data_IF_854138858422
#
_entry.id   IF_854138858422
#
_cell.length_a   1.000
_cell.length_b   1.000
_cell.length_c   1.000
_cell.angle_alpha   90.00
_cell.angle_beta   90.00
_cell.angle_gamma   90.00
#
_symmetry.space_group_name_H-M   'P 1'
#
loop_
_entity.id
_entity.type
_entity.pdbx_description
1 polymer ?
#
# COMPACT_ATOMS: atom_id res chain seq x y z
N UNK A 1 -7.12 34.02 -17.40
CA UNK A 1 -6.87 33.13 -16.66
C UNK A 1 -6.75 31.62 -17.24
N UNK A 2 -5.56 31.29 -17.98
CA UNK A 2 -5.32 30.35 -18.63
C UNK A 2 -5.66 28.62 -17.63
N UNK A 3 -6.61 27.77 -18.01
CA UNK A 3 -6.86 26.35 -17.29
C UNK A 3 -6.02 25.98 -17.95
N UNK A 4 -4.47 25.73 -17.36
CA UNK A 4 -3.60 24.90 -18.00
C UNK A 4 -4.31 23.82 -18.09
N UNK A 5 -4.88 22.54 -18.72
CA UNK A 5 -5.23 21.45 -18.10
C UNK A 5 -4.04 20.62 -18.30
N UNK A 6 -3.22 20.89 -17.44
CA UNK A 6 -1.93 19.76 -17.08
C UNK A 6 -2.10 18.30 -16.65
N UNK A 7 -2.27 17.44 -17.24
CA UNK A 7 -2.36 16.35 -17.11
C UNK A 7 -1.38 15.57 -15.67
N UNK A 8 -2.43 15.02 -15.05
CA UNK A 8 -1.43 14.32 -13.45
C UNK A 8 -0.27 13.90 -13.73
N UNK A 9 -0.48 13.36 -14.85
CA UNK A 9 1.59 12.79 -15.00
C UNK A 9 2.02 13.46 -15.70
N UNK A 10 1.89 14.80 -16.15
CA UNK A 10 2.59 15.65 -16.94
C UNK A 10 3.33 17.14 -16.11
N UNK A 11 2.67 16.68 -14.35
CA UNK A 11 3.37 17.40 -13.46
C UNK A 11 4.60 17.68 -13.16
N UNK A 12 5.28 16.40 -13.45
CA UNK A 12 6.45 15.93 -13.50
C UNK A 12 7.57 16.46 -14.14
N UNK A 13 7.00 17.24 -15.30
CA UNK A 13 7.60 18.38 -15.92
C UNK A 13 8.32 19.79 -14.85
N UNK A 14 7.64 19.48 -13.62
CA UNK A 14 7.93 20.93 -13.11
C UNK A 14 8.82 20.33 -12.08
N UNK A 15 9.69 20.87 -11.57
CA UNK A 15 10.99 21.27 -10.61
C UNK A 15 11.87 20.05 -11.20
N UNK A 16 12.65 19.27 -10.10
CA UNK A 16 13.43 17.68 -10.24
C UNK A 16 13.40 16.77 -10.39
N UNK A 17 13.35 16.59 -11.83
CA UNK A 17 12.59 15.17 -12.63
C UNK A 17 14.08 14.52 -13.19
N UNK A 18 15.33 14.46 -12.59
CA UNK A 18 16.50 13.73 -13.43
C UNK A 18 16.53 12.36 -12.85
N UNK A 19 16.41 11.41 -13.68
CA UNK A 19 16.21 9.73 -13.19
C UNK A 19 16.84 9.31 -12.03
N UNK A 20 17.85 9.98 -11.70
CA UNK A 20 18.08 9.87 -10.12
C UNK A 20 17.77 10.15 -9.05
N UNK A 21 16.99 11.26 -8.89
CA UNK A 21 15.95 12.04 -7.96
C UNK A 21 14.76 11.35 -7.56
N UNK A 22 14.20 10.47 -8.70
CA UNK A 22 13.22 9.57 -8.45
C UNK A 22 13.33 8.64 -7.59
N UNK A 23 14.55 7.94 -8.08
CA UNK A 23 14.79 6.77 -7.25
C UNK A 23 15.59 7.00 -5.62
N UNK A 24 16.50 8.06 -5.80
CA UNK A 24 17.02 8.49 -4.20
C UNK A 24 15.54 8.66 -3.42
N UNK A 25 14.52 9.65 -3.81
CA UNK A 25 13.36 9.51 -3.01
C UNK A 25 12.54 8.49 -3.00
N UNK A 26 12.33 7.56 -4.16
CA UNK A 26 11.96 5.99 -3.56
C UNK A 26 12.25 5.18 -2.47
N UNK A 27 13.88 5.53 -2.95
CA UNK A 27 14.79 4.87 -1.18
C UNK A 27 14.32 5.48 -0.18
N UNK A 28 14.66 6.57 -0.30
CA UNK A 28 14.34 7.53 1.10
C UNK A 28 12.86 7.18 1.76
N UNK A 29 12.16 7.31 0.67
CA UNK A 29 10.65 6.34 2.03
C UNK A 29 10.69 5.40 1.82
N UNK A 30 11.24 4.13 1.40
CA UNK A 30 11.66 2.67 2.30
C UNK A 30 12.25 2.68 2.90
N UNK A 31 13.45 3.43 3.22
CA UNK A 31 14.31 3.60 4.42
C UNK A 31 13.66 4.12 5.84
N UNK A 32 12.67 5.37 5.54
CA UNK A 32 11.60 6.29 6.32
C UNK A 32 10.69 5.15 6.45
N UNK A 33 9.91 4.29 5.92
CA UNK A 33 8.98 3.29 6.50
C UNK A 33 9.66 2.18 6.89
N UNK A 34 10.32 1.15 6.81
CA UNK A 34 11.25 0.33 7.64
C UNK A 34 11.44 1.09 8.87
N UNK A 35 12.17 2.25 9.21
CA UNK A 35 12.31 2.92 10.51
C UNK A 35 11.49 3.14 11.59
N UNK A 36 10.55 3.49 10.29
CA UNK A 36 8.77 4.01 11.20
C UNK A 36 8.01 2.23 11.37
N UNK A 37 7.89 1.87 10.55
CA UNK A 37 7.41 0.38 11.09
C UNK A 37 8.25 -0.51 12.02
N UNK A 38 10.07 -0.37 12.26
CA UNK A 38 10.47 -0.68 13.42
C UNK A 38 10.25 -0.05 14.82
N UNK A 39 10.20 0.98 14.68
CA UNK A 39 9.89 2.00 15.89
C UNK A 39 7.96 1.24 16.29
N UNK A 40 7.31 1.77 15.54
CA UNK A 40 5.60 1.32 15.78
C UNK A 40 5.48 0.12 15.99
N UNK A 41 6.10 -0.87 15.10
CA UNK A 41 5.31 -2.53 15.91
C UNK A 41 6.59 -2.94 16.57
N UNK A 42 8.04 -2.26 17.04
CA UNK A 42 8.45 -2.95 17.77
C UNK A 42 7.68 -3.40 19.35
N UNK A 43 6.68 -2.51 20.24
CA UNK A 43 6.46 -2.65 21.22
C UNK A 43 5.11 -3.99 21.01
N UNK A 44 4.26 -4.46 19.85
CA UNK A 44 3.71 -5.60 19.70
C UNK A 44 3.45 -7.02 19.93
N UNK A 45 4.99 -7.30 20.39
CA UNK A 45 5.07 -8.71 20.64
C UNK A 45 4.86 -8.39 22.41
N UNK A 46 5.11 -7.54 23.44
CA UNK A 46 4.81 -7.81 24.30
C UNK A 46 3.50 -7.26 24.89
N UNK A 47 2.89 -6.33 23.99
CA UNK A 47 1.49 -5.98 24.08
C UNK A 47 0.41 -7.05 23.83
N UNK A 48 0.69 -8.11 22.75
CA UNK A 48 0.24 -9.42 22.19
C UNK A 48 -0.02 -10.39 23.88
N UNK A 49 1.49 -10.33 24.33
CA UNK A 49 1.79 -11.54 25.49
C UNK A 49 0.70 -10.74 26.12
N UNK A 50 0.59 -9.92 26.67
CA UNK A 50 -0.32 -9.05 27.84
C UNK A 50 -1.96 -9.06 27.33
N UNK A 51 -2.22 -9.62 26.12
CA UNK A 51 -3.72 -9.42 25.59
C UNK A 51 -4.16 -10.95 25.51
N UNK A 52 -2.89 -12.12 25.01
CA UNK A 52 -3.13 -13.76 24.91
C UNK A 52 -1.59 -14.01 25.24
N UNK A 53 -1.85 -14.60 26.36
CA UNK A 53 -0.60 -15.37 26.88
C UNK A 53 0.05 -16.88 25.80
N UNK A 54 -0.86 -16.93 25.18
CA UNK A 54 -0.51 -18.03 24.55
C UNK A 54 -0.11 -18.01 22.69
N UNK A 55 -0.68 -16.38 22.01
CA UNK A 55 -0.42 -15.85 21.48
C UNK A 55 1.17 -14.89 21.39
N UNK A 56 1.38 -15.03 22.57
CA UNK A 56 2.42 -14.02 22.82
C UNK A 56 3.79 -15.27 23.20
N UNK A 57 3.40 -16.02 23.24
CA UNK A 57 4.60 -17.62 23.69
C UNK A 57 4.48 -18.31 21.71
N UNK A 58 3.36 -17.93 21.19
CA UNK A 58 3.39 -18.61 19.78
C UNK A 58 4.28 -16.92 18.82
N UNK A 59 4.16 -16.16 19.03
CA UNK A 59 5.11 -15.15 18.54
C UNK A 59 6.70 -15.46 18.79
N UNK A 60 7.01 -15.60 19.84
CA UNK A 60 8.48 -15.31 20.98
C UNK A 60 8.60 -16.75 20.23
N UNK A 61 8.16 -18.23 20.02
CA UNK A 61 8.45 -19.23 19.48
C UNK A 61 8.95 -19.27 17.92
N UNK A 62 7.81 -18.38 17.09
CA UNK A 62 8.27 -18.09 15.47
C UNK A 62 8.92 -17.14 15.69
N UNK A 63 9.68 -15.99 16.37
CA UNK A 63 10.85 -15.32 16.25
C UNK A 63 11.82 -15.67 16.43
N UNK A 64 11.94 -16.80 17.88
CA UNK A 64 12.99 -17.81 18.18
C UNK A 64 13.51 -18.72 16.55
N UNK A 65 12.79 -19.44 16.37
CA UNK A 65 12.75 -20.33 14.74
C UNK A 65 13.05 -19.33 13.79
N UNK A 66 12.50 -18.26 13.21
CA UNK A 66 13.19 -17.29 12.52
C UNK A 66 14.66 -16.69 12.98
N UNK A 67 14.93 -16.65 13.92
CA UNK A 67 16.52 -15.97 14.58
C UNK A 67 17.28 -17.22 14.23
N UNK A 68 17.05 -18.77 14.52
CA UNK A 68 18.02 -19.89 14.18
C UNK A 68 18.30 -20.35 11.99
N UNK A 69 16.94 -20.08 11.80
CA UNK A 69 17.64 -19.61 10.46
C UNK A 69 17.96 -18.78 9.53
N UNK A 70 18.35 -17.88 9.97
CA UNK A 70 18.53 -16.27 9.58
C UNK A 70 20.69 -17.09 8.99
N UNK A 71 20.69 -16.58 8.08
CA UNK A 71 22.27 -16.35 7.62
C UNK A 71 23.01 -15.49 7.81
N UNK A 72 23.21 -15.07 9.02
CA UNK A 72 23.89 -14.31 9.61
C UNK A 72 25.25 -13.74 8.72
N UNK A 73 25.82 -14.55 8.13
CA UNK A 73 26.65 -14.00 6.93
C UNK A 73 26.37 -12.94 5.38
N UNK A 74 25.38 -14.06 4.99
CA UNK A 74 24.26 -13.22 4.05
C UNK A 74 23.84 -12.34 4.57
N UNK A 75 23.08 -12.17 5.88
CA UNK A 75 22.60 -10.70 6.57
C UNK A 75 23.26 -9.33 6.38
N UNK A 76 24.90 -9.67 7.09
CA UNK A 76 25.93 -9.17 7.71
C UNK A 76 26.74 -8.56 5.92
N UNK A 77 26.68 -9.28 5.09
CA UNK A 77 27.07 -9.03 3.44
C UNK A 77 26.41 -8.07 2.74
N UNK A 78 24.98 -8.57 2.84
CA UNK A 78 23.96 -7.62 2.10
C UNK A 78 23.58 -6.56 3.14
N UNK A 79 23.79 -6.51 4.27
CA UNK A 79 23.36 -5.05 4.97
C UNK A 79 24.72 -4.19 4.90
N UNK A 80 25.91 -4.62 4.64
CA UNK A 80 26.80 -4.04 4.97
C UNK A 80 26.87 -3.44 3.07
N UNK A 81 26.34 -3.44 1.91
CA UNK A 81 25.96 -3.47 0.90
C UNK A 81 25.10 -2.36 0.49
N UNK A 82 24.04 -2.43 1.08
CA UNK A 82 22.74 -1.60 1.75
C UNK A 82 23.17 -0.48 2.80
N UNK A 83 24.00 -0.85 3.42
CA UNK A 83 24.69 0.65 4.49
C UNK A 83 25.65 1.62 3.11
N UNK A 84 26.47 1.11 3.12
CA UNK A 84 27.51 1.72 2.31
C UNK A 84 27.40 2.23 0.70
N UNK A 85 26.30 1.80 -0.02
CA UNK A 85 25.46 2.18 -1.19
C UNK A 85 24.52 3.49 -0.83
N UNK A 86 23.72 3.10 1.05
CA UNK A 86 22.75 4.75 0.88
C UNK A 86 23.96 5.43 1.29
N UNK A 87 24.77 4.91 2.05
CA UNK A 87 26.18 6.16 2.51
C UNK A 87 26.22 6.95 1.57
N UNK A 88 27.21 6.12 0.69
CA UNK A 88 27.46 6.53 -0.86
C UNK A 88 26.08 7.44 -1.82
N UNK A 89 25.26 7.29 -2.15
CA UNK A 89 24.38 8.07 -2.07
C UNK A 89 23.74 9.46 -1.82
N UNK A 90 24.06 9.11 -0.39
CA UNK A 90 23.67 10.52 0.05
C UNK A 90 24.50 11.65 0.41
N UNK A 91 25.82 11.00 0.28
CA UNK A 91 27.06 12.05 0.28
C UNK A 91 27.00 12.18 -1.32
N UNK A 92 26.80 11.85 -2.32
CA UNK A 92 26.99 12.31 -3.37
C UNK A 92 25.90 12.70 -3.46
N UNK A 93 24.83 12.96 -3.41
CA UNK A 93 23.19 13.70 -3.34
C UNK A 93 24.08 15.19 -2.84
N UNK A 94 24.50 14.94 -1.61
CA UNK A 94 24.59 16.17 -0.25
C UNK A 94 26.02 17.14 -1.59
N UNK A 95 27.15 16.58 -1.93
CA UNK A 95 28.04 16.91 -2.81
C UNK A 95 27.53 17.58 -4.07
N UNK A 96 26.81 16.76 -4.77
CA UNK A 96 25.98 17.51 -5.76
C UNK A 96 24.82 18.56 -5.84
N UNK A 97 24.36 19.08 -4.94
CA UNK A 97 23.48 20.48 -4.10
C UNK A 97 24.60 21.48 -3.82
N UNK A 98 25.65 20.95 -2.92
CA UNK A 98 26.43 22.01 -2.41
C UNK A 98 27.46 22.53 -4.11
N UNK A 99 27.62 21.97 -5.02
CA UNK A 99 28.64 22.70 -5.87
C UNK A 99 27.81 22.79 -7.43
N UNK A 100 26.92 24.30 -7.58
CA UNK A 100 26.41 24.43 -8.75
C UNK A 100 27.32 24.29 -10.18
N UNK A 101 28.51 23.91 -10.42
CA UNK A 101 29.17 24.13 -11.35
C UNK A 101 29.27 22.61 -12.31
N UNK A 102 29.51 21.75 -13.11
CA UNK A 102 30.56 20.92 -14.04
C UNK A 102 30.81 19.15 -13.49
N UNK A 103 30.59 19.77 -12.69
CA UNK A 103 30.93 18.44 -11.59
C UNK A 103 29.91 17.16 -11.84
N UNK A 104 28.63 17.89 -12.13
CA UNK A 104 27.46 17.39 -11.45
C UNK A 104 27.16 16.22 -12.32
N UNK A 105 27.94 15.70 -13.42
CA UNK A 105 27.51 14.54 -13.77
C UNK A 105 28.25 13.21 -13.70
N UNK A 106 29.31 13.48 -12.75
CA UNK A 106 29.83 12.18 -12.12
C UNK A 106 29.83 12.28 -11.04
N UNK A 107 28.87 13.22 -9.91
CA UNK A 107 27.70 13.07 -9.00
C UNK A 107 26.64 12.37 -8.65
N UNK A 108 26.30 12.49 -9.85
CA UNK A 108 24.63 12.39 -10.74
C UNK A 108 24.72 10.58 -9.92
N UNK A 109 26.21 9.94 -11.19
CA UNK A 109 26.40 8.45 -11.86
C UNK A 109 26.65 8.00 -10.34
N UNK A 110 27.16 8.39 -9.07
CA UNK A 110 27.35 8.19 -8.31
C UNK A 110 26.42 7.99 -7.10
N UNK A 111 25.55 8.86 -7.27
CA UNK A 111 24.25 8.65 -6.27
C UNK A 111 23.83 7.68 -7.15
N UNK A 112 23.65 7.08 -8.43
CA UNK A 112 22.49 6.04 -8.45
C UNK A 112 23.46 5.17 -8.85
N UNK A 113 24.66 5.12 -8.67
CA UNK A 113 25.29 3.70 -8.16
C UNK A 113 25.08 3.23 -6.58
N UNK A 114 25.39 4.33 -5.83
CA UNK A 114 24.96 4.19 -4.26
C UNK A 114 23.62 3.51 -4.26
N UNK A 115 22.47 4.18 -4.91
CA UNK A 115 21.03 3.71 -4.86
C UNK A 115 21.17 2.00 -5.29
N UNK A 116 21.63 2.09 -6.64
CA UNK A 116 21.70 0.39 -6.89
C UNK A 116 22.02 -0.30 -6.05
N UNK A 117 23.03 -0.22 -5.59
CA UNK A 117 24.03 -0.98 -4.82
C UNK A 117 23.03 -1.07 -3.36
N UNK A 118 22.39 -0.34 -2.77
CA UNK A 118 21.83 -0.04 -1.32
C UNK A 118 20.45 -1.20 -1.79
N UNK A 119 19.38 -0.57 -3.22
CA UNK A 119 18.35 -1.58 -3.44
C UNK A 119 19.16 -2.74 -3.77
N UNK A 120 20.11 -3.19 -4.24
CA UNK A 120 20.26 -4.76 -4.74
C UNK A 120 20.32 -5.39 -3.33
N UNK A 121 21.27 -4.50 -2.27
CA UNK A 121 21.53 -4.97 -0.39
C UNK A 121 20.31 -5.57 -0.15
N UNK A 122 19.13 -4.58 -0.34
CA UNK A 122 17.75 -4.18 0.28
C UNK A 122 16.87 -5.77 -0.13
N UNK A 123 17.29 -5.83 -1.70
CA UNK A 123 16.23 -7.57 -2.23
C UNK A 123 16.62 -8.35 -1.78
N UNK A 124 17.82 -8.85 -1.07
CA UNK A 124 18.53 -9.79 -0.81
C UNK A 124 18.31 -9.76 0.71
N UNK A 125 18.47 -8.70 1.00
CA UNK A 125 18.16 -9.01 2.84
C UNK A 125 16.99 -8.98 3.27
N UNK A 126 15.38 -8.70 2.43
CA UNK A 126 14.17 -8.84 2.75
C UNK A 126 14.19 -10.02 3.09
N UNK A 127 13.56 -10.90 2.27
CA UNK A 127 13.90 -12.51 1.89
C UNK A 127 14.15 -13.53 3.39
N UNK A 128 15.66 -13.06 3.80
CA UNK A 128 16.64 -13.29 4.83
C UNK A 128 15.40 -13.15 6.27
N UNK A 129 15.36 -12.10 6.23
CA UNK A 129 14.82 -11.43 7.59
C UNK A 129 12.91 -11.36 7.52
N UNK A 130 12.42 -11.84 6.61
CA UNK A 130 10.83 -12.39 6.38
C UNK A 130 10.43 -13.59 6.49
N UNK A 131 9.67 -14.10 7.60
CA UNK A 131 9.42 -15.30 7.89
C UNK A 131 7.88 -15.30 7.59
N UNK A 132 7.29 -16.51 7.23
CA UNK A 132 6.07 -16.30 7.12
C UNK A 132 5.27 -16.69 8.30
N UNK A 133 5.56 -17.76 9.14
CA UNK A 133 5.26 -18.33 10.24
C UNK A 133 4.99 -16.89 11.09
N UNK A 134 6.37 -16.25 11.49
CA UNK A 134 6.18 -14.62 12.11
C UNK A 134 4.99 -13.93 11.81
N UNK A 135 5.11 -13.58 10.34
CA UNK A 135 4.29 -12.47 10.29
C UNK A 135 2.60 -12.98 10.32
N UNK A 136 2.70 -14.16 10.12
CA UNK A 136 1.16 -14.44 10.42
C UNK A 136 0.33 -14.41 11.45
N UNK A 137 1.26 -14.96 12.81
CA UNK A 137 1.02 -14.68 14.12
C UNK A 137 1.31 -13.37 14.22
N UNK A 138 1.92 -12.45 13.62
CA UNK A 138 1.85 -10.88 14.11
C UNK A 138 0.61 -10.68 13.68
N UNK A 139 0.12 -10.93 12.87
CA UNK A 139 -1.33 -10.28 11.97
C UNK A 139 -2.46 -10.84 13.37
N UNK A 140 -1.94 -12.29 13.35
CA UNK A 140 -3.37 -12.40 14.38
C UNK A 140 -3.47 -11.75 15.62
N UNK A 141 -2.15 -11.01 15.81
CA UNK A 141 -2.64 -9.79 17.19
C UNK A 141 -3.48 -8.82 17.26
N UNK A 142 -3.23 -8.40 15.75
CA UNK A 142 -4.24 -7.36 15.07
C UNK A 142 -5.64 -7.53 15.96
N UNK A 143 -6.11 -8.89 15.84
CA UNK A 143 -7.48 -9.19 16.10
C UNK A 143 -7.68 -9.12 17.48
N UNK A 144 -6.63 -9.37 18.05
CA UNK A 144 -7.15 -9.92 19.66
C UNK A 144 -6.75 -8.45 20.34
N UNK A 145 -6.02 -7.31 20.11
CA UNK A 145 -5.75 -6.16 20.69
C UNK A 145 -6.25 -4.86 19.61
N UNK A 146 -7.10 -3.69 19.95
CA UNK A 146 -7.44 -2.62 19.61
C UNK A 146 -6.09 -1.82 19.27
N UNK A 147 -4.87 -1.61 20.71
CA UNK A 147 -3.95 -0.74 20.63
C UNK A 147 -3.04 -1.40 19.54
N UNK A 148 -2.82 -2.66 19.55
CA UNK A 148 -2.29 -3.52 17.88
C UNK A 148 -2.71 -3.05 16.59
N UNK A 149 -4.02 -2.78 16.79
CA UNK A 149 -4.30 -2.74 15.14
C UNK A 149 -4.23 -1.00 14.87
N UNK A 150 -4.64 -0.38 16.22
CA UNK A 150 -3.60 0.87 15.64
C UNK A 150 -2.76 1.03 15.43
N UNK A 151 -2.01 0.59 16.05
CA UNK A 151 -0.23 0.62 16.06
C UNK A 151 -0.06 0.26 14.19
N UNK A 152 -0.24 -0.88 14.50
CA UNK A 152 -0.43 -1.69 12.81
C UNK A 152 -0.77 -0.58 11.55
N UNK A 153 -1.90 -0.03 12.08
CA UNK A 153 -2.41 0.87 10.72
C UNK A 153 -1.71 2.39 10.84
N UNK A 154 -1.19 2.81 11.63
CA UNK A 154 -0.58 3.94 11.78
C UNK A 154 0.94 4.04 11.11
N UNK A 155 1.45 2.91 11.17
CA UNK A 155 3.23 2.82 10.28
C UNK A 155 2.52 3.15 8.57
N UNK A 156 1.40 2.76 7.98
CA UNK A 156 1.01 3.79 7.08
C UNK A 156 1.54 4.96 6.79
N UNK A 157 0.32 6.20 7.62
CA UNK A 157 0.18 7.09 7.38
C UNK A 157 1.73 7.87 7.81
N UNK A 158 2.27 7.59 8.87
CA UNK A 158 3.65 8.11 9.05
C UNK A 158 4.74 7.65 8.39
N UNK A 159 4.75 6.68 7.57
CA UNK A 159 5.69 6.45 6.05
C UNK A 159 5.96 6.97 5.04
N UNK A 160 4.82 8.29 5.29
CA UNK A 160 4.40 9.21 4.30
C UNK A 160 5.67 10.47 4.10
N UNK A 161 5.79 10.57 5.67
CA UNK A 161 6.49 11.50 5.94
C UNK A 161 8.15 11.98 4.88
N UNK A 162 8.85 10.78 5.03
CA UNK A 162 10.02 10.47 4.31
C UNK A 162 9.43 11.06 2.63
N UNK A 163 8.47 10.37 1.92
CA UNK A 163 8.44 11.35 0.81
C UNK A 163 8.06 12.40 0.61
N UNK A 164 7.25 12.62 1.33
CA UNK A 164 6.54 14.32 1.47
C UNK A 164 7.75 15.25 1.85
N UNK A 165 9.24 14.84 2.49
CA UNK A 165 9.92 15.46 2.68
C UNK A 165 10.95 15.11 1.08
N UNK A 166 11.39 13.99 0.55
CA UNK A 166 11.54 13.81 -0.61
C UNK A 166 11.29 14.83 -1.70
N UNK A 167 9.77 14.99 -2.02
CA UNK A 167 9.05 15.37 -2.67
C UNK A 167 9.40 16.59 -2.71
N UNK A 168 9.22 17.82 -1.34
CA UNK A 168 9.09 18.86 -1.21
C UNK A 168 10.93 19.16 -1.45
N UNK A 169 11.88 18.61 -1.01
CA UNK A 169 13.24 19.08 -0.53
C UNK A 169 14.30 18.21 -1.93
N UNK A 170 14.17 17.34 -2.47
CA UNK A 170 14.57 16.20 -3.56
C UNK A 170 13.59 16.77 -4.43
N UNK A 171 12.96 16.50 -5.67
CA UNK A 171 11.99 17.10 -6.06
C UNK A 171 11.44 18.31 -6.78
N UNK A 172 11.56 19.60 -5.04
CA UNK A 172 11.53 20.89 -5.06
C UNK A 172 9.78 20.70 -6.08
N UNK A 173 8.98 19.74 -5.38
CA UNK A 173 7.78 20.07 -5.93
C UNK A 173 6.69 20.25 -4.55
N UNK A 174 5.46 20.80 -5.10
CA UNK A 174 4.49 20.68 -4.21
C UNK A 174 3.83 19.31 -3.37
N UNK A 175 3.62 19.12 -2.20
CA UNK A 175 2.84 17.84 -1.72
C UNK A 175 1.55 17.97 -2.72
N UNK A 176 0.85 18.84 -2.69
CA UNK A 176 -0.42 18.54 -3.36
C UNK A 176 -0.12 17.70 -4.72
N UNK A 177 0.85 18.13 -5.89
CA UNK A 177 1.27 17.34 -6.87
C UNK A 177 1.02 15.87 -6.83
N UNK A 178 1.90 15.43 -5.48
CA UNK A 178 1.31 13.67 -5.51
C UNK A 178 -0.32 13.57 -5.29
N UNK A 179 -1.26 14.09 -4.93
CA UNK A 179 -2.50 13.93 -4.62
C UNK A 179 -3.21 14.11 -5.86
N UNK A 180 -2.86 15.35 -6.50
CA UNK A 180 -4.12 15.75 -7.66
C UNK A 180 -3.10 16.91 -8.68
N UNK A 181 -4.06 17.02 -10.22
CA UNK A 181 -3.52 18.37 -10.77
C UNK A 181 -4.47 19.43 -10.68
N UNK A 182 -5.41 19.54 -9.53
CA UNK A 182 -6.28 20.30 -8.95
C UNK A 182 -5.90 21.10 -8.16
N UNK A 183 -6.09 22.43 -8.15
CA UNK A 183 -5.45 23.45 -7.25
C UNK A 183 -5.93 23.07 -5.52
N UNK A 184 -6.80 21.94 -5.78
CA UNK A 184 -7.44 22.07 -4.46
C UNK A 184 -7.56 20.14 -4.42
N UNK A 185 -7.37 19.92 -2.77
CA UNK A 185 -8.36 18.42 -2.96
C UNK A 185 -9.91 18.41 -3.16
N UNK A 186 -10.30 17.57 -3.83
CA UNK A 186 -12.08 17.70 -4.55
C UNK A 186 -12.32 16.34 -3.29
N UNK A 187 -12.59 16.78 -2.19
CA UNK A 187 -13.04 15.92 -1.21
C UNK A 187 -14.35 15.21 -1.68
N UNK A 188 -15.39 15.60 -2.50
CA UNK A 188 -16.85 15.14 -3.10
C UNK A 188 -16.13 13.84 -4.20
N UNK A 189 -15.32 14.04 -4.89
CA UNK A 189 -14.84 12.79 -5.62
C UNK A 189 -13.99 11.71 -4.83
N UNK A 190 -13.41 11.77 -3.72
CA UNK A 190 -13.22 10.92 -2.55
C UNK A 190 -14.47 10.31 -2.17
N UNK A 191 -15.27 11.10 -1.76
CA UNK A 191 -16.50 10.84 -0.69
C UNK A 191 -17.64 10.16 -1.88
N UNK A 192 -17.55 10.30 -2.71
CA UNK A 192 -18.76 9.61 -4.07
C UNK A 192 -18.07 8.21 -4.31
N UNK A 193 -16.66 8.32 -4.36
CA UNK A 193 -16.43 6.93 -5.35
C UNK A 193 -16.49 5.94 -3.45
N UNK A 194 -16.20 6.13 -2.34
CA UNK A 194 -16.36 5.78 -1.17
C UNK A 194 -17.58 5.25 -1.13
N UNK A 195 -18.98 5.90 -1.46
CA UNK A 195 -19.88 5.69 -1.38
C UNK A 195 -21.12 5.06 -2.66
N UNK A 196 -20.51 5.19 -3.32
CA UNK A 196 -20.40 4.24 -4.55
C UNK A 196 -20.15 2.74 -4.63
N UNK A 197 -18.83 2.68 -3.96
CA UNK A 197 -17.85 1.20 -3.57
C UNK A 197 -18.82 0.88 -2.77
N UNK A 198 -19.16 0.93 -1.41
CA UNK A 198 -20.20 0.47 -0.50
C UNK A 198 -21.04 -0.44 -0.89
N UNK A 199 -21.78 0.77 -1.78
CA UNK A 199 -23.46 0.57 -2.06
C UNK A 199 -23.15 -0.98 -3.10
N UNK A 200 -22.21 -0.83 -3.96
CA UNK A 200 -22.00 -2.14 -5.02
C UNK A 200 -21.32 -3.30 -4.20
N UNK A 201 -20.80 -3.25 -3.35
CA UNK A 201 -20.27 -3.95 -2.65
C UNK A 201 -21.41 -4.79 -1.76
N UNK A 202 -21.96 -3.63 -1.32
CA UNK A 202 -23.07 -4.03 -0.17
C UNK A 202 -23.99 -4.74 -0.94
N UNK A 203 -24.57 -4.33 -2.18
CA UNK A 203 -25.97 -5.13 -3.30
C UNK A 203 -25.33 -6.17 -3.48
N UNK A 204 -24.07 -6.29 -3.70
CA UNK A 204 -23.54 -8.06 -4.53
C UNK A 204 -23.20 -8.91 -3.03
N UNK A 205 -23.38 -8.41 -2.12
CA UNK A 205 -22.86 -9.38 -1.30
C UNK A 205 -24.44 -9.90 -0.57
N UNK A 206 -25.26 -8.47 -0.86
CA UNK A 206 -26.52 -9.17 -0.43
C UNK A 206 -27.52 -9.83 -1.36
N UNK A 207 -26.74 -10.06 -2.76
CA UNK A 207 -27.74 -10.84 -3.72
C UNK A 207 -26.60 -12.08 -3.74
N UNK A 208 -25.64 -12.21 -3.35
CA UNK A 208 -24.78 -13.65 -3.45
C UNK A 208 -25.77 -14.22 -2.01
N UNK A 209 -26.08 -13.63 -1.15
CA UNK A 209 -26.12 -14.23 -0.02
C UNK A 209 -28.12 -14.88 -0.25
N UNK A 210 -28.60 -13.86 -0.71
CA UNK A 210 -30.17 -14.21 -0.96
C UNK A 210 -30.33 -15.43 -2.30
N UNK A 211 -29.35 -15.23 -2.88
CA UNK A 211 -28.88 -16.51 -3.86
C UNK A 211 -28.44 -17.93 -3.33
N UNK A 212 -28.16 -17.71 -2.37
CA UNK A 212 -27.41 -19.02 -1.69
C UNK A 212 -26.09 -18.96 -2.26
N UNK A 213 -25.70 -17.96 -3.06
CA UNK A 213 -24.31 -18.27 -3.55
C UNK A 213 -23.08 -18.17 -2.44
N UNK A 214 -23.41 -17.26 -1.47
CA UNK A 214 -22.41 -16.92 0.30
C UNK A 214 -23.12 -17.34 1.18
N UNK A 215 -22.08 -17.80 1.79
CA UNK A 215 -22.53 -18.00 3.55
C UNK A 215 -21.49 -17.26 4.40
N UNK A 216 -23.02 -16.27 4.63
CA UNK A 216 -22.34 -15.53 5.94
C UNK A 216 -22.79 -15.99 7.47
N UNK A 217 -22.29 -15.64 7.70
CA UNK A 217 -22.31 -15.47 9.35
C UNK A 217 -22.37 -14.79 10.18
N UNK A 218 -24.06 -14.21 10.91
CA UNK A 218 -23.59 -13.19 11.62
C UNK A 218 -22.58 -13.19 13.10
N UNK A 219 -21.68 -12.25 13.35
CA UNK A 219 -21.10 -12.45 14.18
C UNK A 219 -21.20 -11.18 15.60
N UNK A 220 -22.60 -10.56 15.54
CA UNK A 220 -22.60 -9.28 16.32
C UNK A 220 -22.31 -9.79 18.20
N UNK A 221 -22.14 -10.74 18.69
CA UNK A 221 -21.09 -10.99 19.74
C UNK A 221 -19.59 -10.79 20.15
N UNK A 222 -19.50 -10.49 18.59
CA UNK A 222 -17.89 -10.50 19.11
C UNK A 222 -17.13 -9.31 19.78
N UNK A 223 -15.88 -9.96 20.86
CA UNK A 223 -15.64 -8.79 21.89
C UNK A 223 -15.14 -7.45 21.16
N UNK A 224 -15.20 -6.60 21.94
CA UNK A 224 -15.08 -4.66 20.97
C UNK A 224 -15.07 -4.28 19.44
N UNK A 225 -16.42 -5.10 18.76
CA UNK A 225 -16.86 -4.90 17.57
C UNK A 225 -16.97 -3.28 17.21
N UNK A 226 -17.87 -3.19 17.93
CA UNK A 226 -17.70 -1.10 18.08
C UNK A 226 -16.47 -0.38 17.80
N UNK A 227 -15.84 -0.97 18.97
CA UNK A 227 -14.60 0.00 18.59
C UNK A 227 -13.61 -0.32 17.45
N UNK A 228 -13.39 -1.63 16.99
CA UNK A 228 -13.25 -2.26 15.78
C UNK A 228 -13.78 -1.41 14.73
N UNK A 229 -14.94 -1.38 14.80
CA UNK A 229 -15.56 -0.49 13.41
C UNK A 229 -15.10 1.12 13.55
N UNK A 230 -15.42 1.79 14.78
CA UNK A 230 -15.07 2.97 14.54
C UNK A 230 -13.30 3.23 14.38
N UNK A 231 -12.73 2.69 14.64
CA UNK A 231 -10.87 2.73 14.27
C UNK A 231 -11.04 2.02 12.87
N UNK A 232 -11.14 1.25 12.28
CA UNK A 232 -11.52 1.15 10.91
C UNK A 232 -11.72 2.38 10.14
N UNK A 233 -13.08 2.75 10.76
CA UNK A 233 -13.21 3.99 9.67
C UNK A 233 -12.49 5.56 9.94
N UNK A 234 -11.64 5.21 11.00
CA UNK A 234 -10.89 6.42 11.27
C UNK A 234 -9.33 6.12 10.42
N UNK A 235 -8.77 5.43 10.12
CA UNK A 235 -7.58 4.49 10.21
C UNK A 235 -7.62 4.06 8.91
N UNK A 236 -8.22 3.17 8.64
CA UNK A 236 -8.52 2.56 7.06
C UNK A 236 -8.12 3.75 6.35
N UNK A 237 -9.01 4.51 6.07
CA UNK A 237 -8.78 5.73 4.50
C UNK A 237 -7.36 6.00 4.94
N UNK A 238 -6.69 6.54 5.54
CA UNK A 238 -5.42 6.60 6.22
C UNK A 238 -4.54 5.73 5.27
N UNK A 239 -4.28 4.59 6.24
CA UNK A 239 -3.78 3.08 5.09
C UNK A 239 -4.22 3.07 3.91
N UNK A 240 -5.61 3.12 3.24
CA UNK A 240 -5.27 3.15 1.78
C UNK A 240 -4.64 4.45 1.08
N UNK A 241 -4.77 5.68 1.39
CA UNK A 241 -4.69 6.85 0.93
C UNK A 241 -2.94 6.55 0.55
N UNK A 242 -2.57 6.19 1.60
CA UNK A 242 -1.16 5.73 1.62
C UNK A 242 -0.50 5.19 0.62
N UNK A 243 -1.25 4.44 0.66
CA UNK A 243 -1.03 3.38 -0.65
C UNK A 243 -1.07 4.12 -1.92
N UNK A 244 -2.22 4.26 -1.98
CA UNK A 244 -2.56 5.14 -3.18
C UNK A 244 -1.59 6.26 -3.73
N UNK A 245 -0.91 6.49 -2.84
CA UNK A 245 0.21 7.89 -2.82
C UNK A 245 1.41 7.01 -3.27
N UNK A 246 1.38 6.23 -2.70
CA UNK A 246 2.67 6.11 -3.14
C UNK A 246 2.42 4.90 -4.21
N UNK A 247 1.68 4.55 -4.59
CA UNK A 247 1.49 3.61 -5.89
C UNK A 247 1.00 3.97 -7.19
N UNK A 248 0.17 4.94 -6.83
CA UNK A 248 -0.66 5.48 -8.37
C UNK A 248 -0.25 7.14 -8.15
N UNK A 249 0.37 7.85 -7.40
CA UNK A 249 0.47 9.31 -6.64
C UNK A 249 2.19 9.01 -7.52
N UNK A 250 3.15 8.49 -6.42
CA UNK A 250 4.45 8.31 -7.02
C UNK A 250 5.10 7.79 -7.75
N UNK A 251 5.25 6.34 -8.12
CA UNK A 251 5.49 5.39 -8.85
C UNK A 251 4.65 5.11 -9.97
N UNK A 252 3.16 5.90 -10.56
CA UNK A 252 2.57 5.83 -11.55
C UNK A 252 3.35 7.45 -12.46
N UNK A 253 3.59 8.34 -11.79
CA UNK A 253 4.19 9.93 -11.92
C UNK A 253 5.20 9.18 -12.97
N UNK A 254 6.39 8.73 -11.42
CA UNK A 254 8.10 8.30 -12.24
C UNK A 254 8.14 7.55 -13.59
N UNK A 255 7.08 6.19 -13.31
CA UNK A 255 7.08 5.42 -14.31
C UNK A 255 6.53 6.14 -16.09
N UNK A 256 5.18 6.71 -15.70
CA UNK A 256 4.88 7.60 -16.56
C UNK A 256 6.35 8.56 -17.10
N UNK A 257 6.84 9.15 -16.90
CA UNK A 257 7.83 10.12 -16.73
C UNK A 257 9.11 9.21 -17.40
N UNK A 258 9.11 8.04 -17.10
CA UNK A 258 10.44 7.47 -17.17
C UNK A 258 10.20 6.77 -18.90
N UNK A 259 9.07 6.45 -19.02
CA UNK A 259 8.61 5.50 -19.53
C UNK A 259 7.95 5.95 -20.61
N UNK A 260 7.39 7.37 -20.62
CA UNK A 260 6.54 7.96 -21.32
C UNK A 260 5.62 7.25 -22.35
N UNK A 261 4.90 6.74 -21.21
CA UNK A 261 3.71 5.45 -21.60
C UNK A 261 2.93 5.28 -20.28
N UNK A 262 2.11 6.07 -20.18
CA UNK A 262 1.05 5.62 -19.07
C UNK A 262 0.91 4.12 -18.44
N UNK A 263 0.22 3.56 -19.38
CA UNK A 263 -0.43 2.25 -19.71
C UNK A 263 0.33 1.12 -19.00
N UNK A 264 1.82 1.63 -19.42
CA UNK A 264 2.63 0.71 -19.04
C UNK A 264 3.02 0.76 -17.49
N UNK A 265 3.48 2.16 -17.32
CA UNK A 265 3.26 2.52 -15.83
C UNK A 265 2.28 2.07 -14.97
N UNK A 266 1.21 2.04 -15.31
CA UNK A 266 -0.32 0.92 -14.51
C UNK A 266 -0.10 -0.08 -14.39
N UNK A 267 0.24 -0.77 -15.56
CA UNK A 267 0.90 -2.15 -15.40
C UNK A 267 1.85 -2.39 -14.65
N UNK A 268 2.93 -1.63 -14.10
CA UNK A 268 4.11 -2.20 -13.67
C UNK A 268 3.70 -1.32 -12.01
N UNK A 269 2.96 -0.63 -11.95
CA UNK A 269 2.49 -0.25 -10.75
C UNK A 269 1.71 -1.49 -10.02
N UNK A 270 0.57 -1.41 -10.90
CA UNK A 270 -0.35 -2.63 -10.29
C UNK A 270 0.60 -4.01 -10.29
N UNK A 271 1.13 -4.48 -11.10
CA UNK A 271 2.15 -5.89 -10.55
C UNK A 271 2.77 -5.28 -8.75
N UNK A 272 3.93 -4.20 -9.13
CA UNK A 272 4.31 -3.53 -7.74
C UNK A 272 3.24 -4.14 -6.48
N UNK A 273 2.20 -3.05 -6.55
CA UNK A 273 1.04 -3.58 -5.50
C UNK A 273 0.61 -5.17 -5.45
N UNK A 274 0.06 -5.62 -6.35
CA UNK A 274 -0.08 -6.93 -5.78
C UNK A 274 1.51 -7.70 -5.56
N UNK A 275 2.67 -7.65 -5.81
CA UNK A 275 4.03 -8.08 -5.17
C UNK A 275 3.89 -7.98 -3.75
N UNK A 276 3.16 -6.56 -3.70
CA UNK A 276 3.83 -6.67 -1.98
C UNK A 276 2.87 -7.12 -0.81
N UNK A 277 1.64 -7.67 -1.92
CA UNK A 277 0.41 -8.62 -1.11
C UNK A 277 1.13 -10.40 -1.08
N UNK A 278 2.39 -10.62 -1.59
CA UNK A 278 2.45 -11.86 -1.79
C UNK A 278 2.44 -12.34 -0.28
N UNK A 279 2.72 -12.01 0.73
CA UNK A 279 3.08 -12.46 2.10
C UNK A 279 1.98 -12.19 2.97
N UNK A 280 0.63 -11.91 2.21
CA UNK A 280 -0.60 -12.15 2.88
C UNK A 280 -1.37 -13.40 2.95
N UNK A 281 -2.25 -13.35 4.14
CA UNK A 281 -2.38 -14.87 4.59
C UNK A 281 -3.51 -15.76 3.35
N UNK A 282 -3.96 -14.61 2.36
CA UNK A 282 -5.03 -15.06 1.11
C UNK A 282 -3.91 -15.50 0.37
N UNK A 283 -2.79 -15.05 0.28
CA UNK A 283 -1.43 -15.45 -1.04
C UNK A 283 -1.04 -16.51 -0.72
N UNK A 284 -0.45 -16.39 0.86
CA UNK A 284 0.37 -17.46 1.36
C UNK A 284 -0.91 -19.16 0.82
N UNK A 285 -1.99 -18.86 1.50
CA UNK A 285 -3.10 -19.66 1.35
C UNK A 285 -3.66 -20.12 -0.23
N UNK A 286 -3.72 -19.26 -0.88
CA UNK A 286 -3.47 -19.35 -2.23
C UNK A 286 -2.82 -20.23 -2.84
N UNK A 287 -1.20 -20.18 -2.75
CA UNK A 287 0.11 -20.70 -3.17
C UNK A 287 -0.36 -22.29 -2.56
N UNK A 288 -0.82 -22.73 -0.94
CA UNK A 288 -0.79 -23.71 -0.83
C UNK A 288 -2.11 -24.65 -1.25
N UNK A 289 -2.96 -23.86 -2.19
CA UNK A 289 -4.08 -24.62 -2.98
C UNK A 289 -4.31 -24.40 -4.47
N UNK A 290 -3.12 -24.14 -4.45
CA UNK A 290 -2.38 -24.16 -6.03
C UNK A 290 -3.14 -23.23 -7.15
N UNK A 291 -3.82 -21.84 -6.17
CA UNK A 291 -4.27 -20.47 -7.35
C UNK A 291 -3.74 -19.26 -6.41
N UNK A 292 -2.53 -19.31 -5.97
CA UNK A 292 -1.91 -18.64 -5.62
C UNK A 292 -1.96 -16.93 -7.22
N UNK A 293 -1.66 -17.52 -8.46
CA UNK A 293 -1.48 -16.90 -9.50
C UNK A 293 -3.02 -15.99 -9.77
N UNK A 294 -4.30 -16.72 -9.58
CA UNK A 294 -5.76 -16.12 -9.30
C UNK A 294 -5.84 -14.79 -8.49
N UNK A 295 -5.37 -15.34 -6.81
CA UNK A 295 -5.14 -14.93 -6.23
C UNK A 295 -4.41 -13.41 -6.62
N UNK A 296 -3.45 -13.63 -6.79
CA UNK A 296 -2.56 -12.18 -6.92
C UNK A 296 -3.04 -12.11 -8.41
N UNK A 297 -4.02 -12.20 -9.46
CA UNK A 297 -4.82 -11.41 -10.32
C UNK A 297 -5.50 -10.17 -9.89
N UNK A 298 -6.19 -10.49 -8.84
CA UNK A 298 -7.22 -9.67 -7.82
C UNK A 298 -6.59 -8.51 -7.22
N UNK A 299 -5.61 -8.99 -6.82
CA UNK A 299 -4.64 -7.65 -5.90
C UNK A 299 -3.93 -6.84 -7.22
N UNK A 300 -3.73 -7.23 -8.76
CA UNK A 300 -3.41 -6.91 -9.51
C UNK A 300 -4.49 -6.01 -10.57
N UNK A 301 -5.64 -6.82 -10.61
CA UNK A 301 -6.90 -6.06 -11.30
C UNK A 301 -7.04 -4.80 -10.77
N UNK A 302 -7.05 -5.14 -9.14
CA UNK A 302 -7.84 -3.60 -8.24
C UNK A 302 -6.93 -2.86 -8.22
N UNK A 303 -5.40 -2.97 -8.21
CA UNK A 303 -4.34 -2.01 -8.75
C UNK A 303 -4.68 -1.21 -9.82
N UNK A 304 -5.12 -1.92 -11.06
CA UNK A 304 -5.01 -1.27 -12.54
C UNK A 304 -6.11 -0.55 -12.49
N UNK A 305 -7.38 -1.02 -11.81
CA UNK A 305 -8.66 0.02 -11.60
C UNK A 305 -9.13 0.73 -11.05
N UNK A 306 -7.70 0.70 -9.80
CA UNK A 306 -7.43 2.16 -9.23
C UNK A 306 -6.35 3.30 -10.03
N UNK A 307 -5.45 2.72 -10.91
CA UNK A 307 -4.55 3.66 -11.83
C UNK A 307 -5.64 4.22 -12.63
N UNK A 308 -6.83 3.62 -13.48
CA UNK A 308 -8.18 4.02 -13.96
C UNK A 308 -8.80 5.33 -13.35
N UNK A 309 -9.19 4.79 -12.25
CA UNK A 309 -9.82 6.28 -11.77
C UNK A 309 -9.09 7.49 -11.61
N UNK A 310 -7.47 7.13 -11.16
CA UNK A 310 -6.47 8.52 -10.99
C UNK A 310 -6.72 8.90 -12.49
N UNK A 311 -6.49 8.32 -13.58
CA UNK A 311 -6.49 8.84 -14.77
C UNK A 311 -7.94 9.72 -15.19
N UNK A 312 -8.97 8.56 -15.15
CA UNK A 312 -10.50 9.48 -15.32
C UNK A 312 -10.03 10.87 -14.56
N UNK A 313 -9.96 10.64 -12.91
CA UNK A 313 -10.13 12.02 -12.24
C UNK A 313 -8.85 13.30 -12.34
N UNK A 314 -7.92 13.04 -13.14
CA UNK A 314 -6.62 13.67 -12.72
C UNK A 314 -6.11 13.99 -11.55
N UNK A 315 -5.90 13.05 -10.77
CA UNK A 315 -5.93 12.82 -9.13
C UNK A 315 -6.48 12.06 -8.65
N UNK A 316 -5.70 11.64 -7.07
CA UNK A 316 -6.34 10.54 -6.60
C UNK A 316 -7.36 10.28 -5.84
N UNK A 317 -8.56 10.98 -5.89
CA UNK A 317 -9.62 11.18 -4.81
C UNK A 317 -10.32 10.12 -4.86
N UNK A 318 -10.37 9.73 -6.21
CA UNK A 318 -11.98 8.28 -6.29
C UNK A 318 -10.88 7.17 -5.92
N UNK A 319 -9.40 7.50 -6.60
CA UNK A 319 -8.57 6.04 -6.21
C UNK A 319 -8.86 5.82 -4.60
N UNK A 320 -8.45 6.43 -3.82
CA UNK A 320 -8.31 6.89 -2.65
C UNK A 320 -9.94 6.28 -1.91
N UNK A 321 -10.86 6.83 -2.21
CA UNK A 321 -12.36 6.76 -2.08
C UNK A 321 -12.67 5.16 -2.20
N UNK A 322 -12.38 4.95 -3.27
CA UNK A 322 -12.66 3.37 -3.42
C UNK A 322 -11.72 2.37 -3.00
N UNK A 323 -10.35 2.46 -2.50
CA UNK A 323 -9.73 1.85 -2.02
C UNK A 323 -10.33 1.50 -0.20
N UNK A 324 -10.19 3.10 0.56
CA UNK A 324 -10.70 2.83 1.58
C UNK A 324 -12.13 2.32 1.93
N UNK A 325 -12.77 2.39 0.83
CA UNK A 325 -14.17 1.76 0.89
C UNK A 325 -14.42 0.29 0.80
N UNK A 326 -13.45 -0.34 0.10
CA UNK A 326 -13.05 -1.19 -0.11
C UNK A 326 -12.45 -2.29 1.17
N UNK A 327 -11.41 -1.66 1.98
CA UNK A 327 -10.82 -2.05 2.89
C UNK A 327 -11.65 -1.90 4.44
N UNK A 328 -12.57 -0.80 4.10
CA UNK A 328 -13.56 -0.53 5.66
C UNK A 328 -14.80 -1.29 5.39
N UNK A 329 -15.41 -1.81 4.29
CA UNK A 329 -16.41 -2.80 3.77
C UNK A 329 -16.05 -4.32 4.81
N UNK A 330 -14.53 -4.74 4.04
CA UNK A 330 -13.93 -5.77 4.65
C UNK A 330 -13.95 -5.95 6.01
N UNK A 331 -13.65 -4.58 6.44
CA UNK A 331 -12.94 -4.57 8.33
C UNK A 331 -14.40 -4.64 8.74
N UNK A 332 -15.76 -3.97 8.63
CA UNK A 332 -16.98 -3.93 9.33
C UNK A 332 -17.93 -4.33 8.91
N UNK A 333 -18.18 -4.85 7.77
CA UNK A 333 -19.25 -5.37 7.72
C UNK A 333 -19.51 -6.70 6.83
N UNK A 334 -17.67 -7.80 6.24
CA UNK A 334 -18.29 -8.86 5.54
C UNK A 334 -16.31 -8.87 5.83
N UNK A 335 -16.31 -9.44 6.58
CA UNK A 335 -14.53 -10.31 6.51
C UNK A 335 -14.65 -12.04 6.42
N UNK A 336 -13.23 -12.50 6.31
CA UNK A 336 -13.34 -13.93 6.56
C UNK A 336 -12.51 -14.24 7.27
N UNK A 337 -12.15 -15.82 7.77
CA UNK A 337 -10.83 -16.18 8.67
C UNK A 337 -10.24 -16.11 7.69
N UNK A 338 -8.78 -15.92 8.05
CA UNK A 338 -7.33 -15.73 7.32
C UNK A 338 -7.22 -14.39 6.77
N UNK A 339 -8.05 -13.67 6.96
CA UNK A 339 -8.01 -12.28 6.30
C UNK A 339 -6.37 -11.20 6.32
N UNK A 340 -6.20 -10.35 6.00
CA UNK A 340 -4.80 -9.49 6.31
C UNK A 340 -4.76 -8.50 7.20
N UNK A 341 -6.35 -8.21 7.66
CA UNK A 341 -7.17 -7.35 8.73
C UNK A 341 -8.00 -8.43 9.59
N UNK A 342 -7.22 -9.29 10.69
CA UNK A 342 -8.28 -10.22 11.05
C UNK A 342 -9.16 -9.51 12.29
N UNK A 343 -9.92 -8.67 12.05
CA UNK A 343 -10.93 -7.73 12.96
C UNK A 343 -12.23 -7.97 12.60
N UNK A 344 -12.96 -8.47 13.77
CA UNK A 344 -14.12 -8.69 14.60
C UNK A 344 -14.96 -7.69 13.31
N UNK A 345 -15.71 -8.28 12.27
CA UNK A 345 -16.85 -7.59 11.38
C UNK A 345 -18.39 -8.03 11.87
N UNK A 346 -19.01 -7.30 11.72
CA UNK A 346 -20.89 -7.86 11.48
C UNK A 346 -21.01 -9.19 11.09
N UNK A 347 -20.06 -9.19 9.57
CA UNK A 347 -20.27 -10.86 9.40
C UNK A 347 -19.06 -11.49 9.11
N UNK A 348 -19.30 -12.92 9.25
CA UNK A 348 -17.88 -13.50 8.57
C UNK A 348 -18.47 -14.44 7.28
N UNK A 349 -17.63 -14.19 6.51
CA UNK A 349 -17.99 -15.37 5.35
C UNK A 349 -16.90 -16.66 5.39
N UNK A 350 -17.52 -17.23 4.31
CA UNK A 350 -16.38 -18.48 3.81
C UNK A 350 -15.65 -18.10 2.55
N UNK A 351 -14.48 -17.89 2.40
CA UNK A 351 -13.87 -18.07 1.52
C UNK A 351 -13.89 -18.47 0.29
N UNK A 352 -14.45 -18.45 -1.13
CA UNK A 352 -14.50 -19.59 -2.02
C UNK A 352 -14.17 -18.80 -3.49
N UNK A 353 -12.69 -18.71 -3.32
CA UNK A 353 -11.65 -18.03 -4.67
C UNK A 353 -12.90 -18.01 -5.89
N UNK A 354 -13.27 -19.16 -6.76
CA UNK A 354 -13.65 -19.57 -7.49
C UNK A 354 -14.94 -18.97 -8.02
N UNK A 355 -15.43 -18.18 -6.69
CA UNK A 355 -16.90 -17.38 -6.69
C UNK A 355 -16.61 -15.82 -6.44
N UNK A 356 -15.52 -15.51 -5.36
CA UNK A 356 -15.15 -14.28 -4.93
C UNK A 356 -14.52 -13.79 -6.32
N UNK A 357 -13.71 -14.11 -7.18
CA UNK A 357 -13.09 -13.27 -8.12
C UNK A 357 -14.14 -13.24 -9.02
N UNK A 358 -14.98 -14.09 -9.61
CA UNK A 358 -15.69 -13.52 -10.94
C UNK A 358 -16.91 -12.25 -9.91
N UNK A 359 -17.16 -12.27 -8.93
CA UNK A 359 -17.56 -11.05 -8.33
C UNK A 359 -16.82 -9.95 -8.15
N UNK A 360 -15.80 -9.90 -7.40
CA UNK A 360 -14.80 -8.94 -7.80
C UNK A 360 -14.58 -8.34 -8.80
N UNK A 361 -14.91 -8.99 -9.88
CA UNK A 361 -14.23 -8.32 -11.54
C UNK A 361 -15.75 -7.36 -11.47
N UNK A 362 -16.66 -8.04 -11.57
CA UNK A 362 -18.01 -7.42 -11.72
C UNK A 362 -18.36 -6.12 -11.08
N UNK A 363 -18.18 -6.48 -9.94
CA UNK A 363 -18.14 -5.00 -8.72
C UNK A 363 -17.17 -4.12 -9.30
N UNK A 364 -15.84 -4.60 -10.09
CA UNK A 364 -14.55 -3.21 -10.32
C UNK A 364 -15.15 -2.72 -11.51
N UNK A 365 -15.87 -3.64 -12.89
CA UNK A 365 -16.39 -2.94 -13.77
C UNK A 365 -17.77 -1.97 -13.43
N UNK A 366 -18.45 -2.23 -12.38
CA UNK A 366 -19.46 -1.50 -11.55
C UNK A 366 -19.20 -0.17 -11.58
N UNK A 367 -18.22 -0.31 -10.09
CA UNK A 367 -17.92 0.87 -9.61
C UNK A 367 -16.98 2.08 -11.01
N UNK A 368 -16.48 0.69 -12.00
CA UNK A 368 -15.36 2.28 -12.66
C UNK A 368 -16.60 2.85 -13.25
N UNK A 369 -17.71 2.27 -13.90
CA UNK A 369 -18.88 2.53 -15.36
C UNK A 369 -19.52 3.53 -14.03
N UNK A 370 -20.04 3.38 -12.91
CA UNK A 370 -20.94 4.59 -12.17
C UNK A 370 -19.85 5.70 -11.84
N UNK A 371 -18.56 5.69 -11.71
CA UNK A 371 -17.94 6.89 -11.31
C UNK A 371 -17.43 7.06 -12.48
N UNK A 372 -17.52 6.75 -13.42
CA UNK A 372 -17.04 7.47 -14.95
C UNK A 372 -18.69 8.02 -15.37
N UNK A 373 -19.57 7.60 -15.49
CA UNK A 373 -20.69 8.48 -15.52
C UNK A 373 -21.31 9.72 -14.80
N UNK A 374 -20.68 9.23 -13.37
CA UNK A 374 -21.55 10.13 -12.45
C UNK A 374 -20.79 11.95 -12.68
N UNK A 375 -20.15 11.21 -12.95
CA UNK A 375 -18.32 12.16 -13.28
C UNK A 375 -18.84 13.42 -14.23
N UNK A 376 -19.28 12.84 -15.05
CA UNK A 376 -19.57 13.75 -16.30
C UNK A 376 -20.85 14.97 -16.06
N UNK A 377 -21.44 14.44 -15.25
CA UNK A 377 -22.53 14.88 -14.85
C UNK A 377 -22.35 16.72 -13.84
N UNK A 378 -21.32 16.75 -13.36
CA UNK A 378 -20.66 17.21 -12.33
C UNK A 378 -19.62 18.79 -13.02
N UNK A 379 -19.83 18.65 -14.42
CA UNK A 379 -18.89 19.58 -15.17
C UNK A 379 -20.13 20.21 -16.64
N UNK A 380 -21.01 19.69 -16.47
CA UNK A 380 -22.13 19.97 -17.32
C UNK A 380 -22.95 21.46 -16.46
#
# INVERSE_FOLDING_TARGET
MSDSNISYFEITNEGVSVWWSWILVFWFTVLGWLLVQIVITGPIPELARSADPNLGFQIDKATENMIQQIDFKKVSYFGLIFFFGTLLGLISWSMNRSFKNSYLKSSGFLTGIGVIASFYGLINLFPLMNDAEANTTIIKAIGVSPTIYILFLLVFPASLIALYLGQKYIHQRTILSLHTASPTIRWNRGINAFLVTWLVLGTLSLAGHISGLSVVKANFQAENILLYMILSLALIPLQSATEEIVFRGYLNQWFTHLLKNKWIAFIISSALFASMHLSNPEALKGAEDGVLLLTMSGYFLFGFVACLLVWMDNGLESAIGFHAANNTFAAIFINYEGSVLPVPSLFMAKPNINLDMPIMVIALIIITLVLYKTRYKSVS
#
